data_IF_863137986830
#
_entry.id   IF_863137986830
#
_cell.length_a   1.000
_cell.length_b   1.000
_cell.length_c   1.000
_cell.angle_alpha   90.00
_cell.angle_beta   90.00
_cell.angle_gamma   90.00
#
_symmetry.space_group_name_H-M   'P 1'
#
loop_
_entity.id
_entity.type
_entity.pdbx_description
1 polymer ?
#
# COMPACT_ATOMS: atom_id res chain seq x y z
N UNK A 1 38.90 47.55 -16.11
CA UNK A 1 38.01 47.22 -15.44
C UNK A 1 36.65 47.12 -16.82
N UNK A 2 36.06 45.92 -16.98
CA UNK A 2 35.36 45.85 -18.36
C UNK A 2 33.50 45.75 -17.82
N UNK A 3 33.39 46.74 -18.34
CA UNK A 3 31.68 47.33 -18.13
C UNK A 3 31.17 46.20 -19.21
N UNK A 4 30.11 45.18 -19.22
CA UNK A 4 29.75 44.38 -19.35
C UNK A 4 28.42 44.66 -19.61
N UNK A 5 27.47 46.07 -20.63
CA UNK A 5 26.69 46.26 -20.91
C UNK A 5 25.46 45.28 -21.02
N UNK A 6 24.64 44.90 -20.05
CA UNK A 6 23.30 44.44 -20.61
C UNK A 6 22.56 45.30 -20.48
N UNK A 7 22.11 45.85 -21.20
CA UNK A 7 20.61 46.60 -21.06
C UNK A 7 19.76 45.84 -22.27
N UNK A 8 19.50 44.89 -23.25
CA UNK A 8 18.19 44.51 -23.85
C UNK A 8 17.27 45.20 -23.13
N UNK A 9 16.63 45.97 -24.02
CA UNK A 9 15.70 47.37 -23.28
C UNK A 9 14.37 46.52 -24.67
N UNK A 10 13.18 45.36 -23.61
CA UNK A 10 12.24 44.84 -24.10
C UNK A 10 11.49 46.11 -24.35
N UNK A 11 11.42 46.99 -24.21
CA UNK A 11 10.46 48.40 -24.92
C UNK A 11 10.93 48.48 -25.95
N UNK A 12 12.45 48.08 -27.01
CA UNK A 12 12.87 47.94 -28.34
C UNK A 12 12.32 46.76 -28.84
N UNK A 13 12.64 46.33 -28.00
CA UNK A 13 12.36 44.70 -28.69
C UNK A 13 10.58 44.52 -29.26
N UNK A 14 10.00 45.02 -28.23
CA UNK A 14 8.30 45.18 -28.37
C UNK A 14 8.05 46.26 -29.71
N UNK A 15 8.70 47.13 -29.42
CA UNK A 15 8.63 48.31 -30.81
C UNK A 15 8.94 47.57 -32.20
N UNK A 16 9.92 46.75 -32.27
CA UNK A 16 10.11 45.98 -33.72
C UNK A 16 9.37 44.63 -33.56
N UNK A 17 8.63 44.20 -32.65
CA UNK A 17 7.36 43.23 -33.14
C UNK A 17 6.34 43.72 -33.64
N UNK A 18 6.03 45.00 -32.81
CA UNK A 18 5.04 45.57 -33.19
C UNK A 18 4.78 45.75 -35.06
N UNK A 19 5.89 46.59 -35.32
CA UNK A 19 6.55 46.61 -36.68
C UNK A 19 6.09 45.20 -37.51
N UNK A 20 6.63 43.99 -37.31
CA UNK A 20 6.44 42.88 -37.72
C UNK A 20 4.92 42.74 -37.89
N UNK A 21 4.29 43.02 -36.94
CA UNK A 21 2.94 42.69 -37.08
C UNK A 21 2.15 43.90 -37.67
N UNK A 22 2.48 44.86 -37.85
CA UNK A 22 1.11 45.85 -38.30
C UNK A 22 2.18 45.80 -39.96
N UNK A 23 2.74 45.19 -40.70
CA UNK A 23 2.68 45.06 -41.89
C UNK A 23 1.70 44.04 -42.36
N UNK A 24 0.87 44.57 -43.62
CA UNK A 24 -0.12 44.01 -44.18
C UNK A 24 -0.26 42.19 -44.97
N UNK A 25 -0.18 41.69 -43.34
CA UNK A 25 -0.07 40.30 -43.76
C UNK A 25 -1.51 39.76 -44.34
N UNK A 26 -1.60 39.41 -44.97
CA UNK A 26 -2.92 38.82 -45.87
C UNK A 26 -2.95 37.41 -45.32
N UNK A 27 -4.61 37.42 -44.27
CA UNK A 27 -5.04 36.52 -44.01
C UNK A 27 -4.41 34.93 -44.24
N UNK A 28 -4.37 34.67 -45.60
CA UNK A 28 -3.62 33.51 -46.32
C UNK A 28 -1.97 33.23 -45.62
N UNK A 29 -1.00 34.10 -45.15
CA UNK A 29 0.26 33.99 -44.86
C UNK A 29 0.05 33.85 -43.32
N UNK A 30 -1.63 34.46 -42.38
CA UNK A 30 -1.48 34.03 -41.07
C UNK A 30 -1.47 32.78 -40.83
N UNK A 31 -2.46 32.21 -41.34
CA UNK A 31 -3.33 30.95 -41.45
C UNK A 31 -2.24 29.99 -41.78
N UNK A 32 -1.24 30.00 -42.97
CA UNK A 32 -0.01 29.18 -42.61
C UNK A 32 1.07 29.21 -41.76
N UNK A 33 1.65 30.25 -41.34
CA UNK A 33 1.74 30.56 -40.53
C UNK A 33 1.39 30.24 -38.57
N UNK A 34 0.16 29.94 -38.46
CA UNK A 34 -0.81 29.09 -37.81
C UNK A 34 -0.48 27.60 -37.86
N UNK A 35 -0.76 27.54 -39.30
CA UNK A 35 -0.32 25.85 -39.12
C UNK A 35 0.90 25.07 -38.95
N UNK A 36 1.55 26.15 -39.43
CA UNK A 36 3.57 26.20 -39.08
C UNK A 36 4.04 25.61 -37.70
N UNK A 37 3.01 26.77 -37.13
CA UNK A 37 3.38 26.57 -35.71
C UNK A 37 2.80 25.46 -34.93
N UNK A 38 1.48 25.14 -35.25
CA UNK A 38 0.86 24.34 -34.65
C UNK A 38 1.41 22.94 -35.05
N UNK A 39 1.72 22.20 -36.14
CA UNK A 39 2.94 21.90 -36.94
C UNK A 39 4.09 21.25 -35.72
N UNK A 40 4.71 22.19 -35.17
CA UNK A 40 6.11 22.45 -34.38
C UNK A 40 5.45 22.10 -33.12
N UNK A 41 4.18 22.78 -32.46
CA UNK A 41 3.44 22.77 -31.22
C UNK A 41 3.00 21.57 -30.96
N UNK A 42 2.70 20.52 -32.07
CA UNK A 42 2.20 19.35 -31.87
C UNK A 42 3.57 17.83 -32.10
N UNK A 43 4.36 18.21 -32.69
CA UNK A 43 5.67 17.80 -32.73
C UNK A 43 6.94 17.47 -31.43
N UNK A 44 6.84 18.54 -30.79
CA UNK A 44 7.63 19.55 -29.67
C UNK A 44 6.96 19.37 -28.62
N UNK A 45 5.51 19.81 -28.76
CA UNK A 45 4.89 19.44 -27.53
C UNK A 45 5.15 18.54 -26.85
N UNK A 46 4.83 17.58 -26.89
CA UNK A 46 4.86 15.97 -26.06
C UNK A 46 6.12 16.00 -25.58
N UNK A 47 7.68 16.49 -25.91
CA UNK A 47 8.56 16.34 -25.10
C UNK A 47 8.44 17.48 -23.91
N UNK A 48 7.88 18.68 -24.33
CA UNK A 48 8.29 19.82 -23.33
C UNK A 48 6.94 19.80 -23.05
N UNK A 49 6.06 19.66 -22.94
CA UNK A 49 4.76 18.97 -21.67
C UNK A 49 5.59 18.24 -20.72
N UNK A 50 6.25 17.14 -20.93
CA UNK A 50 6.69 16.27 -20.52
C UNK A 50 7.81 17.23 -19.44
N UNK A 51 8.77 17.64 -20.11
CA UNK A 51 9.98 18.42 -19.16
C UNK A 51 8.91 19.85 -18.47
N UNK A 52 8.22 20.69 -18.77
CA UNK A 52 7.34 21.20 -17.78
C UNK A 52 6.82 20.67 -16.53
N UNK A 53 6.14 19.18 -16.73
CA UNK A 53 5.27 18.77 -16.07
C UNK A 53 6.19 17.53 -14.98
N UNK A 54 7.50 17.17 -15.72
CA UNK A 54 8.12 16.85 -14.53
C UNK A 54 8.29 17.01 -13.78
N UNK A 55 8.90 18.37 -13.28
CA UNK A 55 9.31 19.34 -12.21
C UNK A 55 7.89 19.32 -11.21
N UNK A 56 7.03 19.00 -11.85
CA UNK A 56 5.57 19.13 -11.20
C UNK A 56 5.23 17.22 -10.97
N UNK A 57 6.42 16.24 -10.78
CA UNK A 57 6.42 14.71 -10.19
C UNK A 57 5.56 14.75 -9.01
N UNK A 58 4.43 14.34 -9.37
CA UNK A 58 3.28 13.74 -8.04
C UNK A 58 3.21 14.57 -6.56
N UNK A 59 2.47 15.27 -5.92
CA UNK A 59 1.93 15.30 -4.76
C UNK A 59 2.26 14.42 -4.21
N UNK A 60 3.62 14.01 -3.40
CA UNK A 60 3.98 12.67 -3.10
C UNK A 60 2.98 11.73 -2.42
N UNK A 61 2.50 10.85 -2.82
CA UNK A 61 1.44 10.08 -2.56
C UNK A 61 2.59 8.89 -2.25
N UNK A 62 2.78 8.51 -1.01
CA UNK A 62 4.10 7.50 -0.74
C UNK A 62 3.74 6.52 -1.02
N UNK A 63 4.71 5.36 -1.81
CA UNK A 63 4.54 4.47 -2.39
C UNK A 63 3.55 3.06 -1.61
N UNK A 64 4.10 3.32 0.09
CA UNK A 64 2.80 2.72 0.57
C UNK A 64 1.62 2.43 0.77
N UNK A 65 1.07 4.54 0.72
CA UNK A 65 0.02 4.77 0.16
C UNK A 65 -0.72 4.31 -0.97
N UNK A 66 -0.37 4.35 -2.06
CA UNK A 66 -0.54 3.72 -3.40
C UNK A 66 -0.80 2.42 -3.28
N UNK A 67 0.14 1.87 -2.98
CA UNK A 67 0.03 -0.01 -2.63
C UNK A 67 -1.06 -0.57 -1.77
N UNK A 68 -1.51 0.29 -0.47
CA UNK A 68 -2.36 -0.03 0.31
C UNK A 68 -3.85 0.28 -0.32
N UNK A 69 -3.81 1.35 -0.77
CA UNK A 69 -5.52 2.02 -1.78
C UNK A 69 -5.64 1.06 -2.31
N UNK A 70 -4.81 0.19 -3.67
CA UNK A 70 -4.86 -0.45 -4.81
C UNK A 70 -5.39 -1.63 -3.86
N UNK A 71 -5.12 -2.43 -3.05
CA UNK A 71 -5.23 -3.38 -2.15
C UNK A 71 -6.66 -3.51 -1.87
N UNK A 72 -6.93 -2.60 -1.13
CA UNK A 72 -8.36 -1.67 -0.25
C UNK A 72 -8.95 -1.50 -1.61
N UNK A 73 -8.86 -1.29 -2.95
CA UNK A 73 -9.75 -1.00 -3.75
C UNK A 73 -11.36 -2.12 -3.95
N UNK A 74 -10.51 -3.56 -3.91
CA UNK A 74 -11.21 -4.90 -3.73
C UNK A 74 -12.38 -4.63 -3.46
N UNK A 75 -12.69 -4.28 -1.97
CA UNK A 75 -13.53 -4.13 -0.85
C UNK A 75 -14.59 -2.82 -0.76
N UNK A 76 -14.64 -1.88 -1.97
CA UNK A 76 -15.09 -0.98 -1.85
C UNK A 76 -16.46 -0.71 -1.83
N UNK A 77 -16.96 -2.10 -2.70
CA UNK A 77 -18.05 -2.24 -2.89
C UNK A 77 -18.73 -2.92 -1.55
N UNK A 78 -18.22 -4.06 -0.94
CA UNK A 78 -18.70 -4.62 0.41
C UNK A 78 -18.46 -3.82 1.61
N UNK A 79 -17.93 -3.29 1.49
CA UNK A 79 -17.95 -1.76 2.48
C UNK A 79 -19.15 -1.13 2.32
N UNK A 80 -19.49 -0.30 1.19
CA UNK A 80 -21.46 -0.31 0.87
C UNK A 80 -22.45 -0.97 1.51
N UNK A 81 -22.69 -2.45 1.56
CA UNK A 81 -22.82 -3.44 2.14
C UNK A 81 -23.06 -4.01 3.39
N UNK A 82 -22.04 -3.03 3.85
CA UNK A 82 -21.44 -3.80 5.59
C UNK A 82 -20.99 -5.17 5.66
N UNK A 83 -20.62 -5.25 4.17
CA UNK A 83 -20.39 -7.16 4.34
C UNK A 83 -18.71 -7.44 5.09
N UNK A 84 -18.07 -6.36 5.01
CA UNK A 84 -16.20 -5.64 5.32
C UNK A 84 -16.51 -4.96 6.32
N UNK A 85 -15.57 -4.84 7.22
CA UNK A 85 -14.74 -3.89 8.03
C UNK A 85 -13.31 -4.00 7.45
N UNK A 86 -12.79 -2.23 7.81
CA UNK A 86 -11.63 -2.12 7.11
C UNK A 86 -11.19 -1.52 8.43
N UNK A 87 -9.69 -1.26 9.16
CA UNK A 87 -9.17 -0.81 9.94
C UNK A 87 -7.70 -0.62 10.04
N UNK A 88 -7.60 0.55 9.53
CA UNK A 88 -6.02 1.27 9.20
C UNK A 88 -5.29 0.54 10.56
N UNK A 89 -3.98 0.70 10.69
CA UNK A 89 -2.79 1.06 11.71
C UNK A 89 -1.92 2.09 11.12
N UNK A 90 -1.75 3.21 11.95
CA UNK A 90 -3.03 3.67 12.68
C UNK A 90 -4.56 4.12 12.27
N UNK A 91 -5.33 3.80 13.27
CA UNK A 91 -6.91 3.92 12.57
C UNK A 91 -7.54 5.16 12.19
N UNK A 92 -8.09 5.43 11.25
CA UNK A 92 -8.49 6.72 10.43
C UNK A 92 -9.65 7.07 11.27
N UNK A 93 -10.53 8.80 11.28
CA UNK A 93 -10.94 9.22 12.26
C UNK A 93 -12.36 8.82 11.99
N UNK A 94 -12.81 8.10 10.79
CA UNK A 94 -14.25 7.69 10.59
C UNK A 94 -14.43 6.17 10.82
N UNK A 95 -13.25 5.35 11.08
CA UNK A 95 -12.98 4.11 11.07
C UNK A 95 -13.62 3.03 12.28
N UNK A 96 -14.40 2.07 12.22
CA UNK A 96 -15.04 1.46 13.32
C UNK A 96 -13.94 0.40 13.63
N UNK A 97 -13.23 1.15 15.23
CA UNK A 97 -12.91 -0.55 15.85
C UNK A 97 -13.28 -2.03 16.14
N UNK A 98 -13.84 -2.56 14.93
CA UNK A 98 -13.97 -4.24 15.68
C UNK A 98 -12.91 -4.95 15.27
N UNK A 99 -12.84 -5.51 16.61
CA UNK A 99 -11.76 -6.68 16.54
C UNK A 99 -11.95 -7.91 15.43
N UNK A 100 -10.45 -7.80 14.84
CA UNK A 100 -10.73 -8.65 13.91
C UNK A 100 -10.13 -9.89 14.52
N UNK A 101 -11.41 -11.06 14.12
CA UNK A 101 -11.34 -12.40 14.84
C UNK A 101 -11.51 -12.95 13.61
N UNK A 102 -11.36 -14.46 14.02
CA UNK A 102 -11.90 -15.42 13.24
C UNK A 102 -11.55 -17.15 13.86
N UNK A 103 -12.82 -17.85 13.45
CA UNK A 103 -13.40 -18.74 14.26
C UNK A 103 -14.52 -19.82 13.70
N UNK A 104 -14.50 -20.72 14.44
CA UNK A 104 -15.41 -22.09 13.91
C UNK A 104 -16.53 -22.15 14.49
N UNK A 105 -16.25 -21.89 16.49
CA UNK A 105 -17.29 -22.00 16.86
C UNK A 105 -16.99 -23.41 17.72
N UNK A 106 -15.93 -23.94 17.65
CA UNK A 106 -14.74 -24.73 18.32
C UNK A 106 -13.58 -23.82 18.84
N UNK A 107 -13.01 -23.69 18.16
CA UNK A 107 -11.44 -22.55 18.29
C UNK A 107 -12.55 -21.01 18.03
N UNK A 108 -11.66 -19.99 18.50
CA UNK A 108 -11.07 -18.97 17.75
C UNK A 108 -10.17 -18.10 18.12
N UNK A 109 -9.40 -17.13 17.19
CA UNK A 109 -8.53 -16.47 17.58
C UNK A 109 -8.15 -14.95 16.90
N UNK A 110 -8.01 -13.88 17.44
CA UNK A 110 -8.31 -12.11 17.62
C UNK A 110 -7.47 -12.55 16.33
N UNK A 111 -6.79 -11.53 15.76
CA UNK A 111 -5.72 -11.31 14.78
C UNK A 111 -4.56 -9.85 14.86
N UNK A 112 -4.09 -10.18 15.84
CA UNK A 112 -3.92 -9.37 17.12
C UNK A 112 -2.20 -9.55 16.95
N UNK A 113 -1.42 -8.71 17.72
CA UNK A 113 0.50 -9.13 17.86
C UNK A 113 0.04 -10.15 19.29
N UNK A 114 0.90 -11.03 19.43
CA UNK A 114 0.79 -11.39 20.40
C UNK A 114 -0.61 -12.78 20.45
N UNK A 115 -1.70 -12.95 19.94
CA UNK A 115 -2.90 -13.65 19.93
C UNK A 115 -2.65 -14.96 20.62
N UNK A 116 -3.52 -15.39 21.65
CA UNK A 116 -3.92 -15.96 21.61
C UNK A 116 -5.23 -17.11 20.91
N UNK A 117 -5.31 -18.47 21.18
CA UNK A 117 -6.46 -18.94 20.82
C UNK A 117 -6.94 -19.67 21.92
N UNK A 118 -8.47 -19.45 21.62
CA UNK A 118 -9.46 -19.51 22.67
C UNK A 118 -10.19 -20.64 21.77
N UNK A 119 -10.28 -21.58 23.08
CA UNK A 119 -11.16 -22.79 22.88
C UNK A 119 -12.70 -22.78 23.15
N UNK A 120 -13.46 -23.54 22.77
CA UNK A 120 -14.96 -23.21 23.45
C UNK A 120 -14.95 -24.06 24.78
N UNK A 121 -15.63 -22.87 26.00
CA UNK A 121 -15.96 -23.93 26.86
C UNK A 121 -17.48 -23.87 27.46
N UNK A 122 -18.09 -24.15 27.28
CA UNK A 122 -19.51 -24.82 27.10
C UNK A 122 -20.16 -23.39 26.26
N UNK A 123 -20.68 -21.95 26.52
CA UNK A 123 -21.54 -21.78 25.36
C UNK A 123 -20.31 -20.54 24.46
N UNK A 124 -19.33 -20.39 24.76
CA UNK A 124 -18.42 -19.31 24.44
C UNK A 124 -16.92 -19.74 24.39
N UNK A 125 -16.52 -19.14 23.16
CA UNK A 125 -14.84 -19.12 23.25
C UNK A 125 -14.36 -18.46 24.52
N UNK A 126 -14.05 -19.33 25.52
CA UNK A 126 -13.33 -18.23 26.75
C UNK A 126 -12.18 -19.28 27.21
N UNK A 127 -11.54 -20.51 26.94
CA UNK A 127 -10.50 -20.88 27.42
C UNK A 127 -9.51 -20.52 26.59
N UNK A 128 -8.28 -19.60 27.13
CA UNK A 128 -7.12 -19.20 26.57
C UNK A 128 -7.02 -20.09 26.66
N UNK A 129 -6.20 -20.76 25.21
CA UNK A 129 -4.72 -21.56 25.08
C UNK A 129 -3.31 -20.73 25.17
N UNK A 130 -2.31 -21.22 25.93
CA UNK A 130 -1.35 -20.76 26.18
C UNK A 130 -0.66 -21.46 24.18
N UNK A 131 -1.11 -21.00 23.30
CA UNK A 131 -0.12 -20.88 22.17
C UNK A 131 -0.85 -20.27 21.20
N UNK A 132 0.32 -19.18 20.58
CA UNK A 132 0.47 -18.61 19.71
C UNK A 132 0.73 -19.15 17.88
N UNK A 133 -0.16 -19.89 17.15
CA UNK A 133 -0.33 -20.03 16.10
C UNK A 133 0.67 -18.94 15.11
N UNK A 134 0.21 -17.73 15.13
CA UNK A 134 0.16 -16.67 13.79
C UNK A 134 1.72 -16.69 13.85
N UNK A 135 2.24 -16.70 12.20
CA UNK A 135 3.85 -16.21 12.01
C UNK A 135 3.12 -14.70 11.58
N UNK A 136 4.05 -13.82 11.91
CA UNK A 136 4.08 -12.47 11.66
C UNK A 136 5.42 -12.06 11.20
N UNK A 137 4.95 -10.63 10.25
CA UNK A 137 6.98 -9.89 10.21
C UNK A 137 7.02 -9.47 11.01
N UNK A 138 8.33 -9.54 11.54
CA UNK A 138 8.44 -8.36 12.34
C UNK A 138 8.83 -6.79 12.07
N UNK A 139 8.06 -5.91 12.52
CA UNK A 139 7.62 -4.15 12.42
C UNK A 139 9.03 -3.80 12.88
N UNK A 140 9.92 -3.27 11.79
CA UNK A 140 11.03 -2.43 12.83
C UNK A 140 10.47 -0.88 13.06
N UNK A 141 10.10 -0.54 14.13
CA UNK A 141 10.88 0.97 14.29
C UNK A 141 10.77 1.95 13.33
N UNK A 142 12.26 2.02 12.51
CA UNK A 142 12.50 2.56 11.31
C UNK A 142 11.87 2.48 9.85
N UNK A 143 11.41 1.18 9.65
CA UNK A 143 10.49 1.53 8.52
C UNK A 143 9.43 1.67 8.34
N UNK A 144 9.12 2.67 6.96
CA UNK A 144 8.17 3.62 6.77
C UNK A 144 7.04 2.12 5.89
N UNK A 145 5.39 1.99 6.61
CA UNK A 145 5.11 0.91 6.26
C UNK A 145 3.34 1.80 6.20
N UNK A 146 2.57 0.98 5.60
CA UNK A 146 1.21 1.41 6.07
C UNK A 146 0.50 -0.07 6.09
N UNK A 147 0.01 0.02 7.12
CA UNK A 147 -1.13 -1.83 7.31
C UNK A 147 -2.36 -1.44 7.51
N UNK A 148 -3.14 -1.87 6.80
CA UNK A 148 -4.86 -1.96 6.71
C UNK A 148 -5.27 -3.79 7.43
N UNK A 149 -6.05 -4.08 8.35
CA UNK A 149 -6.94 -5.65 8.66
C UNK A 149 -8.01 -4.87 7.93
N UNK A 150 -8.68 -6.33 7.09
CA UNK A 150 -10.46 -6.01 6.51
C UNK A 150 -10.96 -7.78 7.14
N UNK A 151 -11.58 -7.25 7.75
CA UNK A 151 -12.79 -8.34 8.47
C UNK A 151 -13.69 -8.49 7.51
N UNK A 152 -13.51 -9.46 6.93
CA UNK A 152 -14.64 -10.34 5.97
C UNK A 152 -15.67 -10.95 6.31
N UNK A 153 -16.96 -10.59 6.99
CA UNK A 153 -18.17 -11.17 8.13
C UNK A 153 -18.68 -12.10 7.14
N UNK A 154 -19.09 -12.18 5.87
CA UNK A 154 -19.76 -12.86 5.14
C UNK A 154 -19.25 -14.30 4.88
N UNK A 155 -17.73 -14.60 4.12
CA UNK A 155 -16.79 -15.08 4.19
C UNK A 155 -16.39 -15.68 5.69
N UNK A 156 -16.01 -14.88 6.47
CA UNK A 156 -15.52 -15.05 7.64
C UNK A 156 -13.58 -15.26 7.71
N UNK A 157 -13.03 -14.42 6.74
CA UNK A 157 -12.09 -14.37 6.90
C UNK A 157 -11.75 -12.86 7.00
N UNK A 158 -10.46 -12.83 7.47
CA UNK A 158 -9.15 -11.77 7.87
C UNK A 158 -8.15 -11.55 6.82
N UNK A 159 -8.65 -10.61 6.43
CA UNK A 159 -7.06 -10.25 5.62
C UNK A 159 -6.39 -8.87 5.67
N UNK A 160 -4.92 -9.13 6.12
CA UNK A 160 -4.23 -8.14 6.65
C UNK A 160 -3.22 -7.63 5.52
N UNK A 161 -2.98 -6.45 5.11
CA UNK A 161 -2.15 -5.97 4.07
C UNK A 161 -0.88 -4.83 4.65
N UNK A 162 0.11 -4.90 4.17
CA UNK A 162 1.35 -4.37 4.64
C UNK A 162 2.11 -3.92 3.43
N UNK A 163 1.79 -2.82 3.54
CA UNK A 163 2.93 -1.97 2.39
C UNK A 163 3.89 -1.16 2.82
N UNK A 164 5.10 -1.77 2.40
CA UNK A 164 6.22 -0.80 2.87
C UNK A 164 6.91 -0.44 1.84
N UNK A 165 7.29 1.30 1.80
CA UNK A 165 8.01 2.28 1.74
C UNK A 165 9.57 1.39 0.53
N UNK A 166 10.00 0.37 0.51
CA UNK A 166 10.85 -0.57 0.19
C UNK A 166 10.67 -0.84 -1.25
N UNK A 167 8.97 -0.89 -0.99
CA UNK A 167 8.79 -1.10 -2.76
C UNK A 167 7.90 -2.52 -2.85
N UNK A 168 8.22 -3.77 -1.62
CA UNK A 168 7.17 -4.66 -1.75
C UNK A 168 6.36 -4.77 -0.90
N UNK A 169 5.16 -5.69 -1.03
CA UNK A 169 4.00 -5.63 -0.13
C UNK A 169 4.01 -7.10 0.42
N UNK A 170 2.92 -7.18 1.52
CA UNK A 170 2.83 -8.58 2.10
C UNK A 170 1.32 -8.64 2.17
N UNK A 171 0.68 -9.74 1.81
CA UNK A 171 -1.02 -9.95 1.71
C UNK A 171 -1.12 -11.42 2.78
N UNK A 172 -2.20 -11.84 4.11
CA UNK A 172 -1.97 -12.39 5.03
C UNK A 172 -3.56 -12.52 4.77
N UNK A 173 -3.81 -13.91 4.88
CA UNK A 173 -5.58 -14.26 4.60
C UNK A 173 -5.58 -15.53 6.03
N UNK A 174 -6.41 -15.08 6.78
CA UNK A 174 -6.51 -15.42 7.83
C UNK A 174 -8.21 -16.59 7.86
N UNK A 175 -7.64 -17.68 8.05
CA UNK A 175 -9.66 -18.16 8.70
C UNK A 175 -9.53 -19.59 9.20
N UNK A 176 -10.72 -19.96 10.19
CA UNK A 176 -10.97 -21.18 10.74
C UNK A 176 -11.96 -22.13 9.84
N UNK A 177 -11.26 -23.45 9.45
CA UNK A 177 -12.04 -24.23 8.86
C UNK A 177 -13.52 -24.48 9.35
N UNK A 178 -14.13 -24.16 8.48
CA UNK A 178 -15.85 -24.65 9.14
C UNK A 178 -16.52 -26.21 9.06
N UNK A 179 -15.66 -27.25 8.12
CA UNK A 179 -15.99 -28.55 8.37
C UNK A 179 -14.75 -29.14 9.01
N UNK A 180 -13.56 -28.60 9.11
CA UNK A 180 -12.64 -29.44 9.66
C UNK A 180 -12.34 -28.40 10.80
N UNK A 181 -12.71 -29.04 11.97
CA UNK A 181 -12.89 -28.45 13.70
C UNK A 181 -11.74 -27.97 13.68
N UNK A 182 -10.65 -28.67 13.72
CA UNK A 182 -9.49 -28.62 14.09
C UNK A 182 -8.60 -27.76 13.04
N UNK A 183 -8.60 -27.15 12.20
CA UNK A 183 -7.90 -26.61 10.87
C UNK A 183 -7.71 -25.49 11.24
N UNK A 184 -7.10 -24.55 11.45
CA UNK A 184 -6.64 -23.19 11.14
C UNK A 184 -5.96 -22.48 10.04
N UNK A 185 -5.97 -22.14 8.95
CA UNK A 185 -5.31 -21.61 8.14
C UNK A 185 -5.17 -19.73 8.13
N UNK A 186 -3.27 -19.86 7.82
CA UNK A 186 -2.67 -18.49 7.40
C UNK A 186 -1.97 -18.26 6.24
N UNK A 187 -2.54 -17.98 5.26
CA UNK A 187 -1.99 -17.61 4.19
C UNK A 187 -0.96 -16.78 4.17
N UNK A 188 0.07 -16.79 3.57
CA UNK A 188 1.38 -15.27 3.77
C UNK A 188 1.65 -15.29 2.51
N UNK A 189 1.46 -13.79 1.55
CA UNK A 189 1.68 -13.67 0.09
C UNK A 189 2.84 -12.76 0.20
N UNK A 190 4.07 -13.02 -0.38
CA UNK A 190 5.25 -11.96 -0.09
C UNK A 190 5.45 -11.96 -1.49
N UNK A 191 5.12 -10.29 -1.99
CA UNK A 191 5.13 -9.89 -3.76
C UNK A 191 6.44 -9.07 -3.67
N UNK A 192 7.57 -9.09 -4.37
CA UNK A 192 9.08 -8.20 -4.57
C UNK A 192 8.57 -7.94 -6.14
N UNK A 193 8.38 -6.29 -6.40
CA UNK A 193 7.94 -6.22 -7.84
C UNK A 193 9.46 -5.52 -8.24
N UNK A 194 10.51 -5.36 -7.50
CA UNK A 194 11.86 -5.28 -7.74
C UNK A 194 12.66 -6.13 -8.14
N UNK A 195 14.08 -5.19 -8.74
CA UNK A 195 14.71 -6.53 -9.57
C UNK A 195 15.82 -6.72 -8.38
N UNK A 196 15.93 -6.02 -7.22
CA UNK A 196 16.96 -6.43 -5.93
C UNK A 196 16.68 -7.57 -4.70
N UNK A 197 17.05 -8.31 -4.58
CA UNK A 197 17.18 -9.39 -3.80
C UNK A 197 16.26 -8.47 -1.86
N UNK A 198 15.35 -8.74 -1.80
CA UNK A 198 14.90 -8.32 -0.11
C UNK A 198 14.78 -10.24 0.86
N UNK A 199 15.47 -9.62 1.59
CA UNK A 199 15.13 -10.86 3.00
C UNK A 199 13.82 -10.27 3.44
N UNK A 200 13.22 -11.01 3.61
CA UNK A 200 11.69 -10.74 4.77
C UNK A 200 11.37 -11.72 5.66
N UNK A 201 12.04 -11.90 7.02
CA UNK A 201 11.70 -12.70 7.67
C UNK A 201 10.88 -12.64 8.02
N UNK A 202 9.97 -13.99 8.72
CA UNK A 202 9.09 -14.42 9.41
C UNK A 202 9.33 -15.07 10.38
N UNK A 203 8.67 -14.73 11.11
CA UNK A 203 8.89 -15.43 12.86
C UNK A 203 6.99 -15.49 13.68
N UNK A 204 7.31 -16.49 14.35
CA UNK A 204 6.17 -16.98 15.14
C UNK A 204 5.48 -15.63 16.36
N UNK A 205 4.72 -15.59 16.36
CA UNK A 205 4.08 -14.86 17.38
C UNK A 205 4.84 -15.34 18.85
N UNK A 206 5.73 -15.91 19.03
CA UNK A 206 5.88 -16.24 20.73
C UNK A 206 6.55 -14.98 21.77
N UNK A 207 4.97 -15.17 22.33
CA UNK A 207 5.31 -14.49 23.52
C UNK A 207 6.32 -15.00 24.02
N UNK A 208 7.35 -13.82 24.92
CA UNK A 208 8.65 -13.89 25.71
C UNK A 208 8.08 -14.06 27.44
N UNK A 209 6.57 -13.90 27.90
CA UNK A 209 5.76 -13.95 29.09
C UNK A 209 5.76 -15.27 29.38
N UNK A 210 5.57 -15.95 29.13
CA UNK A 210 4.97 -17.70 29.18
C UNK A 210 6.02 -17.90 30.89
N UNK A 211 5.64 -18.32 32.26
CA UNK A 211 6.26 -18.30 33.63
C UNK A 211 6.42 -19.71 32.81
N UNK A 212 5.46 -20.34 32.39
CA UNK A 212 5.35 -22.19 32.61
C UNK A 212 5.97 -23.37 31.33
N UNK A 213 6.29 -22.15 30.22
CA UNK A 213 7.13 -23.03 29.14
C UNK A 213 8.48 -23.95 29.25
N UNK A 214 8.04 -25.27 28.48
CA UNK A 214 9.42 -26.29 28.83
C UNK A 214 9.27 -26.50 27.49
N UNK A 215 10.35 -26.44 27.29
CA UNK A 215 11.08 -26.65 26.16
C UNK A 215 11.81 -27.90 25.96
N UNK A 216 10.93 -28.70 25.32
CA UNK A 216 11.54 -30.15 24.87
C UNK A 216 12.08 -30.58 23.47
N UNK A 217 13.28 -30.77 23.63
CA UNK A 217 14.31 -31.70 22.25
C UNK A 217 14.10 -32.52 21.58
N UNK A 218 12.67 -32.77 20.97
CA UNK A 218 12.53 -34.18 20.02
C UNK A 218 13.42 -34.80 19.88
N UNK A 219 14.21 -35.87 20.16
CA UNK A 219 15.34 -36.76 20.10
C UNK A 219 14.61 -37.62 18.66
N UNK A 220 14.59 -37.52 17.84
CA UNK A 220 14.54 -38.10 16.83
C UNK A 220 15.51 -39.30 16.30
N UNK A 221 14.95 -40.46 17.08
CA UNK A 221 15.22 -41.43 16.73
C UNK A 221 15.11 -42.45 15.59
N UNK A 222 15.41 -42.10 14.35
CA UNK A 222 15.53 -42.55 13.05
C UNK A 222 16.60 -43.97 13.04
N UNK A 223 16.20 -44.55 14.13
CA UNK A 223 16.89 -46.23 14.59
C UNK A 223 16.49 -46.86 12.78
N UNK A 224 17.47 -46.89 11.53
CA UNK A 224 17.79 -47.87 10.93
C UNK A 224 16.64 -47.94 9.58
#
# INVERSE_FOLDING_TARGET
MIRLGTMFDNREIGKRIRRLIDGNYSCRKIFVLLIICSGIFLYFGPPFVQWIFSSSRESTQAIEDLCINERLAAFRFDIGEYNVNILHNPPKEEEHYYLPYIGNGIFGIPILPEALIYIKRGRALSLPVQWQPLISHPLLKSSFYREATVTHFTNGIVYRYQCFREGYYMEFQYYAHRIFDAILIQDIKITNPLSFLQNVPLKPQVSTQWSNYRIETIQNLLSR
#
